data_IF_472296345554
#
_entry.id   IF_472296345554
#
_cell.length_a   1.000
_cell.length_b   1.000
_cell.length_c   1.000
_cell.angle_alpha   90.00
_cell.angle_beta   90.00
_cell.angle_gamma   90.00
#
_symmetry.space_group_name_H-M   'P 1'
#
loop_
_entity.id
_entity.type
_entity.pdbx_description
1 polymer ?
#
# COMPACT_ATOMS: atom_id res chain seq x y z
N UNK A 1 40.89 43.35 59.46
CA UNK A 1 39.49 43.89 59.47
C UNK A 1 39.38 43.99 57.78
N UNK A 2 38.63 43.47 57.03
CA UNK A 2 37.81 43.14 56.74
C UNK A 2 37.63 42.08 55.65
N UNK A 3 37.02 40.55 56.00
CA UNK A 3 36.81 39.61 55.04
C UNK A 3 35.61 40.34 54.06
N UNK A 4 35.55 39.80 52.81
CA UNK A 4 34.31 38.94 52.56
C UNK A 4 34.51 39.00 51.29
N UNK A 5 34.77 37.53 50.85
CA UNK A 5 34.60 37.03 49.27
C UNK A 5 33.15 36.86 49.26
N UNK A 6 32.41 37.40 48.04
CA UNK A 6 30.83 37.38 47.46
C UNK A 6 31.42 36.83 45.69
N UNK A 7 31.65 35.69 45.56
CA UNK A 7 31.30 35.03 44.06
C UNK A 7 29.60 34.41 44.30
N UNK A 8 29.08 35.38 43.45
CA UNK A 8 27.68 35.47 43.28
C UNK A 8 27.46 34.32 42.11
N UNK A 9 27.61 33.21 42.28
CA UNK A 9 26.85 32.18 41.58
C UNK A 9 25.53 32.05 41.28
N UNK A 10 25.56 32.36 39.93
CA UNK A 10 24.07 32.50 38.70
C UNK A 10 24.55 31.60 38.41
N UNK A 11 24.89 30.27 38.55
CA UNK A 11 25.05 29.24 37.40
C UNK A 11 23.21 28.67 37.77
N UNK A 12 22.16 29.11 36.88
CA UNK A 12 21.14 28.68 36.63
C UNK A 12 21.22 27.29 36.15
N UNK A 13 20.87 26.49 37.22
CA UNK A 13 20.78 24.87 37.09
C UNK A 13 19.44 24.78 36.00
N UNK A 14 18.97 25.15 35.07
CA UNK A 14 18.19 24.93 33.76
C UNK A 14 18.26 23.10 32.87
N UNK A 15 19.04 22.46 34.40
CA UNK A 15 19.19 21.13 33.83
C UNK A 15 17.90 20.35 34.34
N UNK A 16 17.17 20.29 33.41
CA UNK A 16 15.80 19.25 33.79
C UNK A 16 14.79 19.73 32.47
N UNK A 17 15.40 19.47 30.95
CA UNK A 17 14.94 19.41 29.84
C UNK A 17 14.38 17.93 30.00
N UNK A 18 12.86 18.17 30.28
CA UNK A 18 12.73 17.14 30.42
C UNK A 18 12.02 16.37 29.03
N UNK A 19 12.95 14.85 28.72
CA UNK A 19 12.44 14.40 28.19
C UNK A 19 10.85 14.33 28.22
N UNK A 20 9.96 14.59 27.55
CA UNK A 20 8.38 14.54 28.15
C UNK A 20 7.80 13.15 27.87
N UNK A 21 8.21 12.20 28.88
CA UNK A 21 7.58 11.11 28.97
C UNK A 21 6.28 10.41 28.29
N UNK A 22 5.76 9.49 28.37
CA UNK A 22 4.89 9.24 27.14
C UNK A 22 3.64 9.31 28.15
N UNK A 23 2.34 10.31 27.65
CA UNK A 23 1.08 10.31 28.18
C UNK A 23 0.60 9.14 28.62
N UNK A 24 0.15 8.71 29.53
CA UNK A 24 -0.64 7.94 29.85
C UNK A 24 -2.10 7.46 29.14
N UNK A 25 -1.95 8.67 28.45
CA UNK A 25 -3.72 8.19 26.84
C UNK A 25 -3.16 7.87 26.16
N UNK A 26 -1.94 7.46 25.60
CA UNK A 26 -1.19 7.17 24.53
C UNK A 26 -0.74 6.00 24.22
N UNK A 27 -1.48 5.13 23.46
CA UNK A 27 -0.76 3.66 23.14
C UNK A 27 0.62 3.88 22.78
N UNK A 28 1.18 2.31 23.46
CA UNK A 28 2.92 1.97 22.74
C UNK A 28 2.89 2.13 21.63
N UNK A 29 1.53 1.78 20.68
CA UNK A 29 1.54 1.21 19.44
C UNK A 29 1.58 2.99 19.08
N UNK A 30 1.22 3.71 18.69
CA UNK A 30 0.79 5.42 18.29
C UNK A 30 2.59 5.98 19.08
N UNK A 31 2.65 5.26 20.23
CA UNK A 31 3.77 6.56 20.66
C UNK A 31 5.34 5.93 20.20
N UNK A 32 5.20 4.37 19.89
CA UNK A 32 6.89 4.16 19.36
C UNK A 32 6.78 3.87 18.19
N UNK A 33 5.53 3.66 17.15
CA UNK A 33 5.27 3.79 15.50
C UNK A 33 5.90 4.91 15.54
N UNK A 34 4.57 6.00 15.84
CA UNK A 34 4.68 7.59 15.68
C UNK A 34 6.51 7.79 15.79
N UNK A 35 7.35 7.80 16.78
CA UNK A 35 8.20 8.22 17.32
C UNK A 35 9.32 7.96 15.67
N UNK A 36 9.86 6.60 15.78
CA UNK A 36 9.96 5.59 14.75
C UNK A 36 10.61 6.41 13.95
N UNK A 37 8.85 6.68 13.24
CA UNK A 37 8.34 7.25 11.95
C UNK A 37 9.35 8.76 11.46
N UNK A 38 9.02 9.38 12.48
CA UNK A 38 9.27 10.82 12.46
C UNK A 38 11.16 10.56 12.02
N UNK A 39 11.76 10.09 13.02
CA UNK A 39 12.75 9.65 13.16
C UNK A 39 13.30 9.28 11.48
N UNK A 40 12.83 8.35 11.02
CA UNK A 40 13.19 7.65 9.84
C UNK A 40 13.05 8.63 8.42
N UNK A 41 11.72 9.41 8.51
CA UNK A 41 11.66 10.29 7.64
C UNK A 41 12.45 11.75 7.63
N UNK A 42 12.89 11.54 9.16
CA UNK A 42 13.74 13.07 9.24
C UNK A 42 14.92 12.69 8.50
N UNK A 43 15.42 11.14 9.02
CA UNK A 43 17.33 10.53 7.88
C UNK A 43 16.96 10.87 6.62
N UNK A 44 16.01 10.43 6.43
CA UNK A 44 15.90 10.53 4.64
C UNK A 44 15.71 11.96 3.74
N UNK A 45 14.86 12.80 4.79
CA UNK A 45 14.87 14.49 4.40
C UNK A 45 16.59 14.75 4.12
N UNK A 46 16.92 14.46 5.61
CA UNK A 46 18.30 15.61 5.55
C UNK A 46 19.34 14.63 4.54
N UNK A 47 19.33 13.23 4.43
CA UNK A 47 20.89 12.65 3.73
C UNK A 47 19.97 12.57 2.28
N UNK A 48 19.14 13.04 1.52
CA UNK A 48 18.27 13.17 0.16
C UNK A 48 18.41 11.81 0.03
N UNK A 49 18.02 11.25 0.58
CA UNK A 49 17.78 9.47 0.47
C UNK A 49 16.16 8.75 -0.14
N UNK A 50 16.28 8.06 -0.78
CA UNK A 50 14.48 7.77 -1.23
C UNK A 50 13.83 7.06 0.29
N UNK A 51 12.55 7.23 0.09
CA UNK A 51 11.45 6.53 1.19
C UNK A 51 11.19 5.25 0.83
N UNK A 52 10.62 4.68 1.72
CA UNK A 52 10.31 3.34 0.88
C UNK A 52 8.74 3.22 1.18
N UNK A 53 8.51 3.03 0.08
CA UNK A 53 6.98 3.62 0.08
C UNK A 53 5.92 2.68 0.44
N UNK A 54 6.49 1.83 0.58
CA UNK A 54 5.93 0.51 1.60
C UNK A 54 5.77 0.88 2.91
N UNK A 55 6.81 1.59 3.61
CA UNK A 55 6.52 2.10 5.34
C UNK A 55 5.44 2.87 5.41
N UNK A 56 5.53 3.73 4.33
CA UNK A 56 4.34 4.95 4.27
C UNK A 56 3.38 4.38 4.70
N UNK A 57 3.28 3.51 3.30
CA UNK A 57 1.51 2.75 3.95
C UNK A 57 0.80 1.97 4.80
N UNK A 58 1.95 1.28 5.28
CA UNK A 58 2.09 0.19 6.06
C UNK A 58 1.46 1.33 7.57
N UNK A 59 2.04 2.22 7.52
CA UNK A 59 2.00 3.22 9.03
C UNK A 59 0.93 3.93 8.91
N UNK A 60 0.63 4.32 8.13
CA UNK A 60 -0.92 5.03 8.32
C UNK A 60 -1.77 4.20 7.89
N UNK A 61 -1.76 2.77 7.04
CA UNK A 61 -2.84 2.02 7.11
C UNK A 61 -2.62 1.84 9.18
N UNK A 62 -1.59 1.25 9.42
CA UNK A 62 -1.77 0.97 11.25
C UNK A 62 -2.66 1.79 11.52
N UNK A 63 -1.85 3.73 11.82
CA UNK A 63 -2.49 4.53 12.09
C UNK A 63 -4.20 4.41 12.42
N UNK A 64 -4.35 4.07 11.20
CA UNK A 64 -5.87 4.68 10.75
C UNK A 64 -6.74 2.91 10.74
N UNK A 65 -6.11 1.73 11.45
CA UNK A 65 -6.89 0.41 11.49
C UNK A 65 -7.49 0.81 12.89
N UNK A 66 -6.96 1.56 13.67
CA UNK A 66 -8.23 1.81 14.82
C UNK A 66 -9.12 3.39 14.51
N UNK A 67 -10.63 2.69 14.46
CA UNK A 67 -11.00 3.56 14.76
C UNK A 67 -10.93 5.24 15.25
N UNK A 68 -11.43 5.94 14.24
CA UNK A 68 -10.98 7.69 14.82
C UNK A 68 -11.92 8.23 16.10
N UNK A 69 -13.36 6.97 16.63
CA UNK A 69 -13.69 6.81 17.61
C UNK A 69 -13.23 6.32 19.36
N UNK A 70 -12.13 5.76 18.66
CA UNK A 70 -11.63 4.80 19.39
C UNK A 70 -9.96 5.38 20.10
N UNK A 71 -9.71 6.53 19.34
CA UNK A 71 -8.11 7.31 19.94
C UNK A 71 -8.46 8.42 20.71
N UNK A 72 -8.02 8.47 21.92
CA UNK A 72 -7.79 9.43 22.51
C UNK A 72 -7.70 10.99 21.48
N UNK A 73 -7.60 12.10 22.52
CA UNK A 73 -7.64 13.46 21.55
C UNK A 73 -6.08 13.49 21.35
N UNK A 74 -5.32 12.70 22.33
CA UNK A 74 -3.54 13.32 22.22
C UNK A 74 -3.04 12.63 20.64
N UNK A 75 -3.45 11.13 21.08
CA UNK A 75 -3.32 9.73 20.08
C UNK A 75 -4.04 10.93 18.60
N UNK A 76 -4.98 10.92 18.43
CA UNK A 76 -5.49 11.70 17.12
C UNK A 76 -4.37 13.17 16.68
N UNK A 77 -4.14 13.69 17.47
CA UNK A 77 -3.13 15.04 17.03
C UNK A 77 -1.57 14.37 16.54
N UNK A 78 -1.22 13.14 17.28
CA UNK A 78 -0.06 12.74 16.64
C UNK A 78 -0.28 11.94 15.49
N UNK A 79 -1.49 11.44 15.22
CA UNK A 79 -1.56 10.87 13.72
C UNK A 79 -1.70 11.97 12.95
N UNK A 80 -2.37 12.98 13.22
CA UNK A 80 -3.11 14.11 12.22
C UNK A 80 -0.88 14.37 11.89
N UNK A 81 -0.51 14.95 12.92
CA UNK A 81 0.47 15.76 12.52
C UNK A 81 1.84 14.88 11.62
N UNK A 82 1.57 13.57 12.03
CA UNK A 82 2.19 12.38 11.02
C UNK A 82 2.07 12.34 9.75
N UNK A 83 0.57 12.33 9.16
CA UNK A 83 -0.46 12.62 8.41
C UNK A 83 0.49 13.49 7.46
N UNK A 84 0.42 14.83 7.99
CA UNK A 84 0.99 16.63 7.62
C UNK A 84 2.50 16.37 7.47
N UNK A 85 3.09 15.45 8.07
CA UNK A 85 4.89 15.67 8.11
C UNK A 85 5.13 14.87 6.74
N UNK A 86 4.69 13.83 6.41
CA UNK A 86 4.87 12.92 5.40
C UNK A 86 4.06 13.26 4.32
N UNK A 87 2.67 14.04 4.15
CA UNK A 87 2.54 14.86 3.04
C UNK A 87 3.71 15.83 2.81
N UNK A 88 3.77 16.59 3.19
CA UNK A 88 4.95 17.80 3.32
C UNK A 88 6.65 17.35 2.85
N UNK A 89 6.50 16.19 3.56
CA UNK A 89 8.05 15.01 2.96
C UNK A 89 7.86 14.86 1.50
N UNK A 90 6.61 14.51 1.09
CA UNK A 90 6.41 13.73 -0.28
C UNK A 90 6.38 15.17 -1.13
N UNK A 91 5.80 16.08 -1.09
CA UNK A 91 6.39 17.07 -1.86
C UNK A 91 7.82 17.62 -1.92
N UNK A 92 8.45 17.83 -1.12
CA UNK A 92 9.95 18.19 -1.24
C UNK A 92 10.63 17.61 -1.59
N UNK A 93 10.11 16.32 -2.07
CA UNK A 93 10.41 14.70 -3.10
C UNK A 93 10.32 15.11 -4.58
N UNK A 94 8.72 15.41 -4.80
CA UNK A 94 8.63 15.35 -6.21
C UNK A 94 9.20 16.86 -6.68
N UNK A 95 9.02 18.03 -5.24
CA UNK A 95 10.00 19.35 -5.91
C UNK A 95 11.58 18.80 -6.21
N UNK A 96 12.24 17.89 -5.24
CA UNK A 96 13.54 17.40 -5.68
C UNK A 96 13.87 17.06 -6.87
N UNK A 97 12.95 15.98 -7.27
CA UNK A 97 13.03 15.37 -8.40
C UNK A 97 12.91 15.98 -9.60
N UNK A 98 11.60 16.72 -9.98
CA UNK A 98 11.43 17.84 -10.81
C UNK A 98 12.20 18.68 -11.12
N UNK A 99 13.06 19.33 -10.43
CA UNK A 99 13.82 20.51 -10.38
C UNK A 99 13.14 21.46 -10.04
N UNK A 100 12.43 21.49 -9.16
CA UNK A 100 11.21 22.37 -8.51
C UNK A 100 11.87 23.16 -7.63
N UNK A 101 11.44 24.14 -7.14
CA UNK A 101 11.74 24.65 -5.47
C UNK A 101 10.83 24.45 -4.38
N UNK A 102 11.90 23.77 -3.90
CA UNK A 102 11.67 23.11 -2.16
C UNK A 102 11.19 23.96 -1.23
N UNK A 103 11.41 25.51 -1.32
CA UNK A 103 11.53 26.14 0.07
C UNK A 103 10.38 26.32 1.05
N UNK A 104 9.24 26.45 0.27
CA UNK A 104 7.56 25.97 0.62
C UNK A 104 7.38 24.95 0.84
N UNK A 105 7.81 23.79 0.56
CA UNK A 105 7.39 22.28 1.17
C UNK A 105 8.42 22.14 2.09
N UNK A 106 10.01 22.38 2.47
CA UNK A 106 10.91 21.94 3.34
C UNK A 106 10.04 22.73 4.56
N UNK A 107 9.48 24.25 4.49
CA UNK A 107 9.06 25.10 5.58
C UNK A 107 7.97 24.55 6.31
N UNK A 108 7.26 24.11 5.35
CA UNK A 108 5.95 23.29 5.99
C UNK A 108 6.11 22.10 6.63
N UNK A 109 7.06 20.67 5.93
CA UNK A 109 8.07 19.74 6.18
C UNK A 109 8.45 20.24 8.23
N UNK A 110 9.24 21.51 8.11
CA UNK A 110 9.94 21.43 9.68
C UNK A 110 8.91 22.18 10.42
N UNK A 111 7.47 23.12 10.35
CA UNK A 111 6.99 22.54 10.55
C UNK A 111 6.08 22.06 11.46
N UNK A 112 5.51 21.00 10.73
CA UNK A 112 5.29 19.29 11.44
C UNK A 112 6.29 18.57 11.91
N UNK A 113 7.80 18.88 12.24
CA UNK A 113 8.33 18.21 12.39
C UNK A 113 8.95 18.75 13.99
N UNK A 114 8.70 20.17 14.33
CA UNK A 114 8.63 20.77 14.95
C UNK A 114 7.50 20.68 15.96
N UNK A 115 6.22 20.33 15.71
CA UNK A 115 5.28 19.52 16.16
C UNK A 115 5.23 18.33 17.04
N UNK A 116 6.19 17.50 16.45
CA UNK A 116 6.76 15.97 16.81
C UNK A 116 7.56 16.44 17.66
N UNK A 117 8.78 17.10 17.47
CA UNK A 117 9.56 17.44 18.41
C UNK A 117 9.58 17.81 20.10
N UNK A 118 8.49 18.59 19.71
CA UNK A 118 7.52 19.07 21.28
C UNK A 118 6.83 17.94 21.46
N UNK A 119 6.11 17.17 20.97
CA UNK A 119 5.80 15.44 21.83
C UNK A 119 6.67 14.72 21.98
N UNK A 120 7.86 14.68 21.47
CA UNK A 120 8.20 13.46 21.91
C UNK A 120 9.93 13.92 22.90
N UNK A 121 10.05 15.01 22.32
CA UNK A 121 10.81 15.78 23.15
C UNK A 121 12.50 15.70 22.13
N UNK A 122 12.93 16.58 21.83
CA UNK A 122 14.36 16.28 20.91
C UNK A 122 14.94 15.23 21.01
N UNK A 123 15.72 14.88 22.48
CA UNK A 123 16.58 14.05 22.69
C UNK A 123 15.88 12.79 22.11
N UNK A 124 14.50 12.55 21.87
CA UNK A 124 14.24 11.17 21.53
C UNK A 124 14.14 10.87 19.58
N UNK A 125 14.18 12.24 19.49
CA UNK A 125 14.17 12.37 17.96
C UNK A 125 15.64 12.77 17.30
N UNK A 126 16.50 11.61 17.49
CA UNK A 126 17.47 12.03 16.79
C UNK A 126 17.86 10.28 16.23
N UNK A 127 18.93 9.96 15.42
CA UNK A 127 19.25 9.56 14.22
C UNK A 127 19.78 8.14 14.97
N UNK A 128 20.38 8.20 16.17
CA UNK A 128 20.83 7.27 17.17
C UNK A 128 19.76 6.35 17.91
N UNK A 129 18.49 7.17 17.32
CA UNK A 129 17.64 6.55 18.36
C UNK A 129 16.48 5.08 17.77
N UNK A 130 16.98 5.41 15.76
CA UNK A 130 16.29 5.03 14.88
C UNK A 130 16.36 3.46 15.22
N UNK A 131 15.15 2.76 15.58
CA UNK A 131 14.90 1.19 15.76
C UNK A 131 15.42 0.56 14.23
N UNK A 132 16.44 0.06 14.01
CA UNK A 132 15.60 -0.83 12.43
C UNK A 132 14.91 -2.17 12.14
N UNK A 133 15.37 -2.39 13.68
CA UNK A 133 14.99 -3.82 13.64
C UNK A 133 13.09 -3.91 13.34
N UNK A 134 12.88 -2.51 14.37
CA UNK A 134 11.44 -2.55 14.40
C UNK A 134 10.94 -1.74 13.20
N UNK A 135 12.05 -1.14 12.25
CA UNK A 135 11.10 -1.22 10.93
C UNK A 135 10.91 -1.96 10.00
N UNK A 136 12.18 -3.06 9.80
CA UNK A 136 12.21 -4.23 9.43
C UNK A 136 10.77 -5.23 9.66
N UNK A 137 10.86 -5.11 10.95
CA UNK A 137 9.27 -6.41 11.99
C UNK A 137 8.29 -5.47 11.07
N UNK A 138 7.74 -4.35 11.29
CA UNK A 138 7.29 -3.57 10.93
C UNK A 138 6.76 -3.86 9.47
N UNK A 139 7.40 -4.06 8.30
CA UNK A 139 7.51 -4.11 7.11
C UNK A 139 7.19 -5.66 7.06
N UNK A 140 7.40 -6.70 7.32
CA UNK A 140 7.31 -7.61 7.39
C UNK A 140 6.22 -7.86 7.97
N UNK A 141 5.80 -7.39 9.60
CA UNK A 141 4.24 -8.22 9.76
C UNK A 141 3.35 -7.53 8.67
N UNK A 142 2.82 -6.95 8.13
CA UNK A 142 2.11 -6.19 7.14
C UNK A 142 1.98 -6.73 6.24
N UNK A 143 3.09 -7.03 6.07
CA UNK A 143 3.24 -8.31 4.33
C UNK A 143 2.27 -9.38 4.66
N UNK A 144 2.84 -9.56 5.63
CA UNK A 144 2.07 -11.12 6.24
C UNK A 144 0.45 -11.00 6.40
N UNK A 145 0.28 -10.26 7.02
CA UNK A 145 -1.45 -9.40 7.40
C UNK A 145 -1.97 -9.62 5.70
N UNK A 146 -1.37 -8.71 5.28
CA UNK A 146 -2.10 -8.44 3.82
C UNK A 146 -1.99 -9.70 2.91
N UNK A 147 -1.09 -10.36 2.91
CA UNK A 147 -1.13 -11.46 1.89
C UNK A 147 -1.88 -13.04 2.50
N UNK A 148 -2.04 -12.82 4.14
CA UNK A 148 -2.94 -13.79 4.69
C UNK A 148 -4.13 -13.49 4.75
N UNK A 149 -4.23 -12.43 4.50
CA UNK A 149 -5.95 -11.90 4.08
C UNK A 149 -6.28 -12.13 2.53
N UNK A 150 -5.27 -11.78 1.58
CA UNK A 150 -5.97 -12.29 0.26
C UNK A 150 -5.79 -13.06 0.00
N UNK A 151 -4.90 -14.29 0.65
CA UNK A 151 -5.14 -15.88 0.40
C UNK A 151 -6.69 -16.17 0.79
N UNK A 152 -7.38 -15.40 2.07
CA UNK A 152 -8.28 -16.05 2.94
C UNK A 152 -9.52 -16.15 1.82
N UNK A 153 -9.49 -14.36 1.59
CA UNK A 153 -10.28 -13.91 -0.11
C UNK A 153 -9.97 -14.98 -1.11
N UNK A 154 -8.90 -14.99 -1.66
CA UNK A 154 -9.34 -16.23 -2.67
C UNK A 154 -9.80 -17.33 -2.35
N UNK A 155 -9.47 -18.24 -1.35
CA UNK A 155 -9.96 -19.58 -0.89
C UNK A 155 -11.17 -19.03 -0.77
N UNK A 156 -11.82 -18.34 0.03
CA UNK A 156 -13.64 -18.36 0.03
C UNK A 156 -13.67 -17.98 -1.21
N UNK A 157 -13.55 -17.43 -2.33
CA UNK A 157 -13.86 -17.20 -3.59
C UNK A 157 -14.09 -18.53 -4.23
N UNK A 158 -13.40 -19.17 -4.42
CA UNK A 158 -12.65 -20.26 -5.04
C UNK A 158 -13.73 -21.79 -4.38
N UNK A 159 -13.87 -21.95 -3.29
CA UNK A 159 -14.53 -22.39 -2.61
C UNK A 159 -16.17 -21.98 -3.27
N UNK A 160 -16.88 -21.14 -2.82
CA UNK A 160 -17.75 -20.43 -3.07
C UNK A 160 -18.25 -21.18 -4.63
N UNK A 161 -17.47 -20.69 -5.55
CA UNK A 161 -17.45 -20.78 -6.99
C UNK A 161 -17.30 -22.47 -7.01
N UNK A 162 -17.00 -23.11 -6.20
CA UNK A 162 -16.71 -24.52 -6.37
C UNK A 162 -15.83 -24.84 -7.43
N UNK A 163 -14.60 -24.11 -7.41
CA UNK A 163 -13.00 -23.99 -8.22
C UNK A 163 -12.30 -24.89 -7.60
N UNK A 164 -11.73 -25.75 -8.52
CA UNK A 164 -10.43 -26.34 -8.41
C UNK A 164 -9.00 -26.30 -8.65
N UNK A 165 -9.38 -25.42 -10.16
CA UNK A 165 -8.35 -24.81 -10.95
C UNK A 165 -7.93 -23.65 -11.00
N UNK A 166 -6.51 -23.73 -11.49
CA UNK A 166 -5.75 -21.79 -11.61
C UNK A 166 -5.55 -22.35 -12.82
N UNK A 167 -5.68 -20.57 -13.09
CA UNK A 167 -5.19 -20.35 -14.53
C UNK A 167 -3.71 -21.20 -15.09
N UNK A 168 -3.05 -20.99 -13.78
CA UNK A 168 -1.21 -22.00 -14.09
C UNK A 168 -1.24 -23.21 -14.16
N UNK A 169 -2.62 -23.63 -13.77
CA UNK A 169 -2.81 -25.68 -13.99
C UNK A 169 -3.31 -25.73 -15.35
N UNK A 170 -4.12 -24.52 -16.08
CA UNK A 170 -4.94 -24.73 -17.15
C UNK A 170 -3.72 -24.20 -18.10
N UNK A 171 -3.15 -23.73 -18.33
CA UNK A 171 -2.20 -22.92 -19.14
C UNK A 171 -1.49 -24.32 -19.73
N UNK A 172 -0.74 -24.97 -18.64
CA UNK A 172 0.29 -25.97 -19.11
C UNK A 172 -0.74 -27.36 -20.25
N UNK A 173 -1.56 -27.16 -19.29
CA UNK A 173 -2.57 -28.69 -19.96
C UNK A 173 -3.90 -28.11 -20.58
N UNK A 174 -4.05 -27.11 -21.20
CA UNK A 174 -5.52 -26.58 -21.84
C UNK A 174 -6.28 -27.59 -22.63
N UNK A 175 -5.38 -28.38 -23.73
CA UNK A 175 -6.36 -29.54 -23.93
C UNK A 175 -7.39 -30.63 -23.50
N UNK A 176 -6.77 -30.55 -22.09
CA UNK A 176 -7.25 -31.83 -21.11
C UNK A 176 -8.40 -30.59 -20.02
N UNK A 177 -7.89 -29.50 -20.11
CA UNK A 177 -9.39 -28.48 -19.27
C UNK A 177 -9.96 -27.75 -20.03
N UNK A 178 -10.06 -27.91 -20.83
CA UNK A 178 -11.67 -27.63 -21.77
C UNK A 178 -12.53 -27.44 -21.32
N UNK A 179 -13.67 -26.82 -21.29
CA UNK A 179 -15.17 -26.89 -20.81
C UNK A 179 -14.91 -26.74 -19.09
N UNK A 180 -13.64 -27.16 -18.69
CA UNK A 180 -13.89 -26.80 -16.84
C UNK A 180 -13.62 -24.94 -16.36
N UNK A 181 -14.04 -24.73 -15.35
CA UNK A 181 -14.02 -23.63 -14.69
C UNK A 181 -12.88 -23.97 -14.07
N UNK A 182 -12.14 -22.54 -14.33
CA UNK A 182 -10.54 -22.36 -13.13
C UNK A 182 -10.56 -20.71 -12.72
N UNK A 183 -10.36 -20.58 -11.58
CA UNK A 183 -9.77 -19.19 -11.04
C UNK A 183 -8.86 -18.78 -11.79
N UNK A 184 -8.79 -17.55 -12.00
CA UNK A 184 -7.67 -16.36 -11.96
C UNK A 184 -8.07 -15.29 -11.56
N UNK A 185 -7.02 -14.61 -10.70
CA UNK A 185 -7.35 -12.91 -10.46
C UNK A 185 -5.87 -12.24 -10.77
N UNK A 186 -5.97 -11.14 -11.14
CA UNK A 186 -5.16 -10.12 -11.05
C UNK A 186 -6.36 -8.78 -11.53
N UNK A 187 -4.69 -7.52 -12.45
CA UNK A 187 -5.15 -6.67 -12.55
C UNK A 187 -5.56 -6.72 -14.27
N UNK A 188 -7.03 -6.63 -14.79
CA UNK A 188 -7.47 -6.07 -16.04
C UNK A 188 -7.67 -5.05 -16.24
N UNK A 189 -7.64 -5.08 -17.97
CA UNK A 189 -7.51 -3.60 -18.80
C UNK A 189 -7.85 -4.14 -20.50
N UNK A 190 -8.56 -2.90 -21.01
CA UNK A 190 -9.54 -3.41 -21.86
C UNK A 190 -8.37 -3.39 -22.99
N UNK A 191 -8.91 -4.07 -24.10
CA UNK A 191 -7.64 -4.89 -25.37
C UNK A 191 -8.78 -5.25 -26.19
N UNK A 192 -7.91 -5.10 -27.64
CA UNK A 192 -8.78 -4.90 -29.18
C UNK A 192 -8.48 -6.71 -29.44
N UNK A 193 -7.88 -7.87 -28.90
CA UNK A 193 -7.37 -8.61 -29.22
C UNK A 193 -8.43 -9.90 -29.26
N UNK A 194 -8.90 -9.90 -30.49
CA UNK A 194 -9.86 -11.42 -30.86
C UNK A 194 -9.31 -12.03 -32.08
N UNK A 195 -9.37 -13.81 -32.07
CA UNK A 195 -8.30 -14.88 -32.22
C UNK A 195 -8.79 -15.89 -32.26
N UNK A 196 -8.67 -16.73 -33.06
CA UNK A 196 -9.26 -18.37 -32.86
C UNK A 196 -10.81 -18.36 -32.57
N UNK A 197 -11.57 -18.52 -32.01
CA UNK A 197 -13.07 -19.14 -31.55
C UNK A 197 -13.22 -17.48 -31.16
N UNK A 198 -12.83 -16.98 -30.69
CA UNK A 198 -13.07 -15.46 -29.93
C UNK A 198 -13.44 -14.26 -30.82
N UNK A 199 -14.40 -14.22 -31.79
CA UNK A 199 -14.07 -13.24 -32.65
C UNK A 199 -15.69 -12.52 -32.66
N UNK A 200 -16.46 -12.75 -31.84
CA UNK A 200 -17.88 -12.25 -31.59
C UNK A 200 -17.63 -10.82 -30.84
N UNK A 201 -16.72 -9.51 -31.24
CA UNK A 201 -16.55 -8.67 -31.19
C UNK A 201 -17.92 -7.47 -30.66
N UNK A 202 -19.02 -8.31 -31.09
CA UNK A 202 -20.97 -7.73 -31.07
C UNK A 202 -20.59 -7.54 -29.66
N UNK A 203 -20.80 -8.94 -28.99
CA UNK A 203 -21.96 -9.85 -28.32
C UNK A 203 -20.92 -9.47 -26.72
N UNK A 204 -19.33 -9.27 -27.10
CA UNK A 204 -18.07 -9.43 -26.39
C UNK A 204 -17.10 -8.68 -26.01
N UNK A 205 -16.51 -8.68 -25.28
CA UNK A 205 -15.26 -7.52 -24.96
C UNK A 205 -13.73 -8.41 -24.37
N UNK A 206 -12.67 -7.65 -24.78
CA UNK A 206 -11.75 -8.34 -24.80
C UNK A 206 -11.02 -7.11 -23.34
N UNK A 207 -10.97 -8.43 -21.86
CA UNK A 207 -9.90 -7.43 -21.61
C UNK A 207 -9.03 -8.52 -21.48
N UNK A 208 -7.78 -8.06 -21.24
CA UNK A 208 -6.34 -8.35 -20.85
C UNK A 208 -6.14 -8.41 -19.47
N UNK A 209 -5.96 -9.58 -19.00
CA UNK A 209 -5.96 -9.67 -17.15
C UNK A 209 -4.32 -9.91 -17.20
N UNK A 210 -3.68 -9.75 -16.43
CA UNK A 210 -2.01 -9.85 -15.95
C UNK A 210 -1.85 -10.54 -14.51
N UNK A 211 -1.72 -11.28 -14.41
CA UNK A 211 -2.01 -12.25 -12.89
C UNK A 211 -1.82 -11.70 -11.43
N UNK A 212 -1.69 -11.46 -10.47
CA UNK A 212 -1.64 -10.54 -9.20
C UNK A 212 -0.26 -10.98 -9.03
N UNK A 213 0.16 -12.30 -9.53
CA UNK A 213 2.00 -12.58 -8.84
C UNK A 213 2.65 -13.14 -10.45
N UNK A 214 2.02 -12.99 -11.28
CA UNK A 214 2.05 -12.93 -12.97
C UNK A 214 2.87 -11.53 -13.87
N UNK A 215 3.83 -12.16 -14.44
CA UNK A 215 4.03 -11.13 -15.74
C UNK A 215 3.12 -10.70 -17.13
N UNK A 216 3.62 -9.76 -17.72
CA UNK A 216 2.79 -9.40 -18.68
C UNK A 216 2.61 -10.91 -20.08
N UNK A 217 3.81 -12.03 -19.80
CA UNK A 217 3.98 -13.11 -20.51
C UNK A 217 2.85 -14.22 -20.19
N UNK A 218 2.46 -13.83 -18.76
CA UNK A 218 1.29 -14.83 -17.89
C UNK A 218 -0.06 -14.08 -18.22
N UNK A 219 -0.01 -13.45 -19.14
CA UNK A 219 -1.32 -12.70 -19.12
C UNK A 219 -2.81 -13.85 -20.01
N UNK A 220 -3.64 -13.28 -19.60
CA UNK A 220 -4.94 -13.97 -20.18
C UNK A 220 -5.55 -12.62 -21.09
N UNK A 221 -6.02 -13.03 -22.20
CA UNK A 221 -7.16 -12.29 -22.67
C UNK A 221 -8.75 -13.14 -22.65
N UNK A 222 -8.85 -12.44 -21.87
CA UNK A 222 -10.38 -12.81 -21.12
C UNK A 222 -11.48 -12.24 -21.94
N UNK A 223 -12.69 -12.91 -22.73
CA UNK A 223 -14.00 -12.24 -23.23
C UNK A 223 -15.26 -12.45 -22.37
N UNK A 224 -15.59 -11.43 -22.17
CA UNK A 224 -16.28 -10.49 -21.05
C UNK A 224 -17.63 -10.62 -22.35
N UNK A 225 -19.08 -10.99 -21.80
CA UNK A 225 -20.47 -10.41 -22.21
C UNK A 225 -21.05 -9.30 -21.94
N UNK A 226 -21.18 -8.91 -23.36
CA UNK A 226 -21.20 -6.76 -22.92
C UNK A 226 -22.07 -6.17 -22.20
N UNK A 227 -22.87 -7.00 -22.10
CA UNK A 227 -24.23 -6.79 -21.04
C UNK A 227 -24.02 -7.42 -19.65
N UNK A 228 -23.54 -8.66 -19.35
CA UNK A 228 -23.51 -9.11 -18.22
C UNK A 228 -22.19 -8.98 -17.43
N UNK A 229 -21.79 -7.77 -18.16
CA UNK A 229 -20.29 -7.40 -17.66
C UNK A 229 -20.00 -5.51 -18.00
N UNK A 230 -21.50 -5.35 -17.77
CA UNK A 230 -21.44 -3.66 -18.59
C UNK A 230 -20.71 -2.88 -17.66
N UNK A 231 -20.99 -2.85 -16.19
CA UNK A 231 -20.25 -2.32 -15.06
C UNK A 231 -18.81 -2.20 -14.91
N UNK A 232 -18.17 -3.75 -15.22
CA UNK A 232 -16.65 -3.62 -15.53
C UNK A 232 -16.08 -3.00 -16.87
N UNK A 233 -17.41 -3.35 -17.78
CA UNK A 233 -16.67 -2.30 -19.00
C UNK A 233 -16.88 -0.69 -19.02
N UNK A 234 -18.07 -0.04 -18.55
CA UNK A 234 -17.74 1.08 -18.02
C UNK A 234 -16.21 1.31 -17.40
N UNK A 235 -15.89 0.53 -16.14
CA UNK A 235 -14.95 0.83 -15.76
C UNK A 235 -13.58 1.01 -16.43
N UNK A 236 -13.20 0.06 -17.44
CA UNK A 236 -12.20 0.05 -17.97
C UNK A 236 -12.10 0.79 -19.68
N UNK A 237 -13.16 1.43 -20.13
CA UNK A 237 -12.99 2.13 -21.59
C UNK A 237 -12.61 3.58 -21.01
N UNK A 238 -12.57 4.34 -19.75
CA UNK A 238 -12.16 5.75 -19.29
C UNK A 238 -10.75 5.51 -19.57
N UNK A 239 -9.93 3.93 -19.70
CA UNK A 239 -8.57 3.92 -19.30
C UNK A 239 -8.08 3.43 -18.72
N UNK A 240 -8.87 3.28 -17.57
CA UNK A 240 -9.13 2.50 -16.24
C UNK A 240 -8.45 0.97 -16.26
N UNK A 241 -7.77 0.88 -15.33
CA UNK A 241 -7.77 -1.03 -14.83
C UNK A 241 -8.49 -1.58 -13.60
N UNK A 242 -8.82 -2.57 -13.51
CA UNK A 242 -9.25 -2.85 -12.26
C UNK A 242 -8.78 -4.46 -11.67
N UNK A 243 -8.31 -4.50 -10.62
CA UNK A 243 -8.43 -5.56 -9.79
C UNK A 243 -9.90 -6.89 -9.78
N UNK A 244 -9.57 -7.59 -9.89
CA UNK A 244 -10.55 -8.83 -9.95
C UNK A 244 -10.09 -10.40 -10.04
N UNK A 245 -10.99 -10.80 -8.98
CA UNK A 245 -11.42 -12.53 -8.97
C UNK A 245 -12.03 -12.60 -9.87
N UNK A 246 -11.75 -13.76 -11.03
CA UNK A 246 -12.37 -14.24 -11.73
C UNK A 246 -13.05 -15.94 -12.29
N UNK A 247 -13.91 -16.32 -12.48
CA UNK A 247 -14.13 -18.04 -13.14
C UNK A 247 -14.05 -17.75 -14.42
N UNK A 248 -13.47 -18.20 -15.21
CA UNK A 248 -13.36 -18.62 -16.96
C UNK A 248 -13.21 -19.99 -17.05
N UNK A 249 -13.70 -20.30 -18.77
CA UNK A 249 -13.42 -21.62 -19.04
C UNK A 249 -12.93 -21.58 -20.27
N UNK A 250 -12.50 -22.21 -20.73
CA UNK A 250 -12.29 -22.25 -22.57
C UNK A 250 -12.87 -23.40 -23.19
N UNK A 251 -13.95 -22.65 -24.24
CA UNK A 251 -14.95 -23.56 -24.42
C UNK A 251 -14.56 -24.04 -25.62
N UNK A 252 -14.41 -25.69 -25.25
CA UNK A 252 -14.05 -26.74 -26.63
C UNK A 252 -14.39 -26.13 -27.66
N UNK A 253 -15.44 -25.94 -28.23
CA UNK A 253 -16.15 -24.98 -29.38
C UNK A 253 -14.72 -23.78 -29.76
N UNK A 254 -14.79 -23.23 -28.94
CA UNK A 254 -13.68 -22.01 -29.49
C UNK A 254 -12.17 -22.50 -29.56
N UNK A 255 -11.65 -23.42 -28.94
CA UNK A 255 -10.60 -23.89 -28.81
C UNK A 255 -9.51 -24.29 -29.76
N UNK A 256 -8.68 -23.72 -30.24
CA UNK A 256 -7.74 -24.72 -31.56
C UNK A 256 -6.29 -24.97 -30.87
N UNK A 257 -5.68 -25.84 -31.54
CA UNK A 257 -4.36 -26.47 -30.83
C UNK A 257 -3.76 -25.19 -31.53
N UNK A 258 -2.23 -25.03 -30.12
CA UNK A 258 -1.75 -23.94 -29.91
C UNK A 258 -2.05 -22.77 -29.87
N UNK A 259 -3.23 -22.46 -29.57
CA UNK A 259 -3.71 -20.74 -28.90
C UNK A 259 -3.12 -20.68 -28.17
N UNK A 260 -3.11 -19.48 -27.27
CA UNK A 260 -2.80 -18.79 -26.04
C UNK A 260 -3.82 -19.03 -24.98
N UNK A 261 -3.35 -17.98 -23.93
CA UNK A 261 -3.59 -18.06 -22.89
C UNK A 261 -5.17 -17.29 -22.94
N UNK A 262 -5.80 -17.73 -23.65
CA UNK A 262 -7.58 -17.32 -23.89
C UNK A 262 -8.79 -17.79 -23.62
N UNK A 263 -9.75 -17.22 -22.82
CA UNK A 263 -10.81 -17.81 -22.46
C UNK A 263 -12.46 -16.94 -21.99
N UNK A 264 -13.56 -17.72 -21.52
CA UNK A 264 -14.70 -16.83 -21.63
C UNK A 264 -14.99 -16.97 -20.11
N UNK A 265 -15.26 -15.67 -19.90
CA UNK A 265 -15.42 -15.63 -18.55
C UNK A 265 -17.23 -15.64 -18.52
N UNK A 266 -17.21 -16.47 -17.31
CA UNK A 266 -18.32 -16.71 -16.61
C UNK A 266 -18.95 -16.13 -15.20
N UNK A 267 -18.06 -15.78 -14.52
CA UNK A 267 -18.36 -14.19 -13.28
C UNK A 267 -17.27 -13.97 -12.79
N UNK A 268 -17.35 -12.22 -11.86
CA UNK A 268 -15.68 -11.66 -11.61
C UNK A 268 -16.36 -11.21 -9.76
N UNK A 269 -15.66 -11.10 -9.40
CA UNK A 269 -15.56 -10.00 -8.17
C UNK A 269 -14.39 -8.82 -8.16
N UNK A 270 -14.95 -7.89 -8.15
CA UNK A 270 -14.03 -6.63 -7.97
C UNK A 270 -13.50 -7.39 -6.65
N UNK A 271 -12.22 -6.24 -6.64
CA UNK A 271 -11.08 -6.58 -5.18
C UNK A 271 -11.26 -4.87 -4.65
#
# INVERSE_FOLDING_TARGET
MRKFWVVFLFSLLLVGCSASGKPSNVSDEIWNGGKQYTIYINKIVEEKGEADDNFNDTLLSFLSSKSESEMSSKEREIVNNLRFLNLNFLKVRIAQLSGGDTKESLKEYNKYYDKMEKIYGKSNLVASNLDEDFIKKSLVTQVTKKTANDEGIKEAYMSEQNLSLTANEVSYNMPNNLDKPFFIEGEVKLCNYYNYGFTNEKDLFCGQLTPTNGNYSDSWYLYFHRESFDPLYQKLINGGTSEVMVTAIIPSRAYQSGQGNMARVKHIQFK
#
